data_IF_339879162470
#
_entry.id   IF_339879162470
#
_cell.length_a   1.000
_cell.length_b   1.000
_cell.length_c   1.000
_cell.angle_alpha   90.00
_cell.angle_beta   90.00
_cell.angle_gamma   90.00
#
_symmetry.space_group_name_H-M   'P 1'
#
loop_
_entity.id
_entity.type
_entity.pdbx_description
1 polymer ?
#
# COMPACT_ATOMS: atom_id res chain seq x y z
N UNK A 1 7.94 30.38 -35.77
CA UNK A 1 7.41 29.37 -36.20
C UNK A 1 6.76 29.31 -37.76
N UNK A 2 5.55 29.63 -37.61
CA UNK A 2 4.75 29.96 -38.68
C UNK A 2 5.16 30.56 -40.30
N UNK A 3 6.33 31.69 -40.08
CA UNK A 3 6.78 32.27 -40.94
C UNK A 3 7.42 31.33 -41.81
N UNK A 4 8.58 30.40 -41.69
CA UNK A 4 8.99 29.99 -42.51
C UNK A 4 8.84 28.88 -43.41
N UNK A 5 7.72 27.83 -42.91
CA UNK A 5 7.05 26.98 -43.39
C UNK A 5 6.03 27.90 -44.67
N UNK A 6 5.42 29.36 -43.87
CA UNK A 6 4.26 29.50 -44.87
C UNK A 6 5.37 30.49 -45.96
N UNK A 7 6.30 30.72 -46.31
CA UNK A 7 7.50 31.37 -46.88
C UNK A 7 7.68 29.83 -48.05
N UNK A 8 7.84 28.60 -47.72
CA UNK A 8 7.88 27.80 -48.35
C UNK A 8 6.63 26.46 -48.84
N UNK A 9 5.66 27.00 -48.48
CA UNK A 9 4.37 26.96 -49.34
C UNK A 9 3.99 27.77 -49.85
N UNK A 10 4.38 29.08 -50.22
CA UNK A 10 4.05 30.00 -51.11
C UNK A 10 4.73 29.94 -52.79
N UNK A 11 6.40 29.35 -52.43
CA UNK A 11 7.25 29.25 -52.90
C UNK A 11 6.94 27.38 -53.98
N UNK A 12 6.43 26.62 -53.35
CA UNK A 12 5.48 25.43 -53.89
C UNK A 12 4.83 25.30 -54.79
N UNK A 13 3.92 26.39 -54.54
CA UNK A 13 2.13 26.32 -55.04
C UNK A 13 3.03 27.13 -56.30
N UNK A 14 3.34 27.94 -56.42
CA UNK A 14 4.27 28.74 -57.58
C UNK A 14 4.54 27.88 -58.76
N UNK A 15 5.26 27.09 -58.09
CA UNK A 15 5.73 26.02 -58.72
C UNK A 15 4.90 24.64 -59.52
N UNK A 16 3.63 24.79 -59.23
CA UNK A 16 2.58 23.72 -60.35
C UNK A 16 3.07 22.47 -59.89
N UNK A 17 3.54 21.91 -59.02
CA UNK A 17 3.35 20.16 -59.31
C UNK A 17 3.13 20.07 -57.24
N UNK A 18 1.46 19.51 -57.73
CA UNK A 18 0.56 18.68 -57.11
C UNK A 18 1.92 17.87 -55.84
N UNK A 19 2.53 16.99 -56.92
CA UNK A 19 3.26 16.06 -56.57
C UNK A 19 4.34 16.74 -54.86
N UNK A 20 5.07 17.69 -55.00
CA UNK A 20 5.81 18.16 -54.18
C UNK A 20 5.34 18.76 -52.89
N UNK A 21 4.45 19.52 -53.13
CA UNK A 21 3.04 20.06 -51.81
C UNK A 21 2.57 18.38 -50.99
N UNK A 22 1.94 17.67 -51.87
CA UNK A 22 1.83 16.46 -50.94
C UNK A 22 2.79 15.52 -50.27
N UNK A 23 4.21 16.00 -50.69
CA UNK A 23 5.36 15.30 -49.81
C UNK A 23 5.63 15.95 -48.86
N UNK A 24 5.50 17.40 -49.32
CA UNK A 24 5.92 18.06 -47.56
C UNK A 24 4.66 18.15 -46.65
N UNK A 25 3.50 18.11 -46.95
CA UNK A 25 2.81 18.14 -46.36
C UNK A 25 2.32 16.70 -45.55
N UNK A 26 2.57 15.52 -46.09
CA UNK A 26 2.71 14.14 -45.24
C UNK A 26 3.98 14.32 -44.47
N UNK A 27 4.90 14.98 -44.57
CA UNK A 27 6.31 15.46 -43.79
C UNK A 27 6.31 16.18 -42.39
N UNK A 28 5.16 16.99 -42.49
CA UNK A 28 4.54 18.38 -41.24
C UNK A 28 3.83 17.38 -40.30
N UNK A 29 2.69 16.74 -41.33
CA UNK A 29 1.84 15.48 -40.41
C UNK A 29 2.61 14.63 -39.62
N UNK A 30 3.99 14.22 -40.03
CA UNK A 30 4.76 12.66 -39.32
C UNK A 30 5.05 13.63 -38.49
N UNK A 31 5.91 14.80 -38.60
CA UNK A 31 6.93 15.29 -37.91
C UNK A 31 5.70 15.80 -36.35
N UNK A 32 4.62 16.42 -36.97
CA UNK A 32 3.73 16.70 -35.44
C UNK A 32 2.99 15.31 -34.70
N UNK A 33 2.87 14.27 -35.87
CA UNK A 33 2.35 13.06 -34.58
C UNK A 33 3.70 12.74 -33.69
N UNK A 34 4.96 12.39 -34.27
CA UNK A 34 6.25 12.23 -33.39
C UNK A 34 5.77 13.38 -32.34
N UNK A 35 5.63 14.97 -32.45
CA UNK A 35 5.70 15.64 -31.36
C UNK A 35 4.60 15.23 -30.69
N UNK A 36 3.96 14.54 -30.60
CA UNK A 36 2.66 14.28 -29.91
C UNK A 36 2.60 12.91 -29.68
N UNK A 37 3.24 11.98 -30.09
CA UNK A 37 3.27 10.27 -29.36
C UNK A 37 4.59 10.54 -28.36
N UNK A 38 5.22 11.41 -28.70
CA UNK A 38 6.53 11.92 -27.56
C UNK A 38 6.16 12.48 -26.89
N UNK A 39 5.55 13.40 -26.65
CA UNK A 39 4.48 13.97 -25.40
C UNK A 39 3.74 13.37 -24.60
N UNK A 40 2.95 12.51 -25.29
CA UNK A 40 2.26 11.35 -24.73
C UNK A 40 2.89 10.11 -24.08
N UNK A 41 4.28 9.26 -24.35
CA UNK A 41 4.84 8.58 -23.93
C UNK A 41 5.82 9.62 -22.73
N UNK A 42 5.84 10.47 -22.88
CA UNK A 42 6.91 11.65 -21.66
C UNK A 42 5.54 11.07 -20.29
N UNK A 43 4.27 11.93 -20.54
CA UNK A 43 3.00 12.09 -19.29
C UNK A 43 3.03 10.38 -18.88
N UNK A 44 3.13 9.15 -19.85
CA UNK A 44 2.06 7.92 -19.47
C UNK A 44 3.86 7.32 -19.07
N UNK A 45 5.02 7.56 -19.02
CA UNK A 45 6.18 7.27 -18.20
C UNK A 45 5.96 8.41 -16.84
N UNK A 46 5.86 9.44 -16.84
CA UNK A 46 5.40 10.30 -15.51
C UNK A 46 4.95 9.72 -14.23
N UNK A 47 3.66 8.99 -15.07
CA UNK A 47 2.01 8.46 -14.77
C UNK A 47 2.32 7.81 -14.22
N UNK A 48 3.35 6.02 -14.61
CA UNK A 48 3.72 5.12 -14.46
C UNK A 48 4.83 5.08 -13.07
N UNK A 49 5.60 6.21 -13.20
CA UNK A 49 6.53 6.45 -11.98
C UNK A 49 6.15 6.90 -10.82
N UNK A 50 4.85 7.55 -10.78
CA UNK A 50 3.49 8.23 -9.85
C UNK A 50 2.94 6.48 -9.05
N UNK A 51 2.22 5.37 -9.80
CA UNK A 51 1.84 4.89 -9.70
C UNK A 51 2.81 3.57 -8.87
N UNK A 52 4.10 3.70 -9.75
CA UNK A 52 5.22 2.77 -9.19
C UNK A 52 5.42 3.21 -7.52
N UNK A 53 5.74 4.59 -7.56
CA UNK A 53 6.02 4.93 -6.46
C UNK A 53 4.94 4.71 -5.13
N UNK A 54 3.92 4.85 -5.31
CA UNK A 54 3.09 5.00 -4.76
C UNK A 54 2.44 3.76 -3.71
N UNK A 55 2.83 2.52 -5.13
CA UNK A 55 2.68 1.04 -4.59
C UNK A 55 3.78 0.52 -4.03
N UNK A 56 4.97 0.95 -4.27
CA UNK A 56 6.11 0.89 -3.04
C UNK A 56 5.99 1.27 -1.89
N UNK A 57 5.39 2.46 -1.75
CA UNK A 57 5.01 2.80 -0.35
C UNK A 57 3.75 2.06 0.76
N UNK A 58 2.52 1.88 -0.18
CA UNK A 58 1.79 0.54 -0.03
C UNK A 58 2.43 -0.05 0.50
N UNK A 59 3.64 -0.91 0.28
CA UNK A 59 4.32 -2.13 0.08
C UNK A 59 4.91 -1.99 1.48
N UNK A 60 5.73 -1.37 2.01
CA UNK A 60 6.31 -0.45 2.90
C UNK A 60 5.40 -0.69 3.84
N UNK A 61 4.44 0.47 3.74
CA UNK A 61 3.08 0.24 5.13
C UNK A 61 2.86 -1.30 5.49
N UNK A 62 2.54 -1.75 4.30
CA UNK A 62 1.99 -3.71 4.49
C UNK A 62 3.08 -3.92 5.61
N UNK A 63 4.35 -4.03 4.70
CA UNK A 63 5.11 -4.81 5.74
C UNK A 63 5.43 -4.13 7.41
N UNK A 64 5.33 -2.87 7.46
CA UNK A 64 5.55 -2.52 8.83
C UNK A 64 4.42 -2.76 9.60
N UNK A 65 3.13 -2.95 9.21
CA UNK A 65 1.76 -3.50 9.90
C UNK A 65 2.26 -4.89 10.23
N UNK A 66 2.21 -5.16 8.93
CA UNK A 66 2.51 -7.31 9.24
C UNK A 66 3.73 -7.46 10.54
N UNK A 67 4.59 -6.86 10.24
CA UNK A 67 5.70 -6.92 11.62
C UNK A 67 5.29 -6.64 12.98
N UNK A 68 4.51 -5.24 12.90
CA UNK A 68 3.86 -4.66 14.09
C UNK A 68 2.76 -6.28 14.47
N UNK A 69 2.15 -6.48 13.79
CA UNK A 69 1.24 -7.19 14.03
C UNK A 69 1.86 -8.51 14.60
N UNK A 70 2.74 -9.10 13.86
CA UNK A 70 3.57 -10.18 14.47
C UNK A 70 4.03 -9.77 15.80
N UNK A 71 4.71 -8.99 16.29
CA UNK A 71 5.34 -8.30 17.78
C UNK A 71 3.67 -8.75 18.32
N UNK A 72 3.19 -7.65 18.14
CA UNK A 72 2.09 -7.64 19.09
C UNK A 72 1.32 -9.48 19.52
N UNK A 73 0.85 -10.05 17.85
CA UNK A 73 0.77 -11.86 18.31
C UNK A 73 1.94 -12.22 19.15
N UNK A 74 3.46 -12.03 19.22
CA UNK A 74 3.52 -12.70 20.19
C UNK A 74 3.90 -12.35 21.21
N UNK A 75 3.46 -11.21 21.68
CA UNK A 75 3.35 -10.09 23.48
C UNK A 75 1.37 -11.29 23.67
N UNK A 76 1.08 -11.15 22.52
CA UNK A 76 -0.36 -11.86 22.90
C UNK A 76 -0.63 -13.37 23.13
N UNK A 77 0.54 -14.12 22.89
CA UNK A 77 0.75 -15.71 23.38
C UNK A 77 1.39 -15.61 24.01
N UNK A 78 2.28 -14.44 24.77
CA UNK A 78 3.27 -14.71 26.16
C UNK A 78 2.33 -14.17 27.23
N UNK A 79 0.91 -13.58 26.90
CA UNK A 79 0.67 -13.05 27.80
C UNK A 79 -0.68 -14.36 28.12
N UNK A 80 -1.12 -14.78 27.09
CA UNK A 80 -2.04 -15.88 27.37
C UNK A 80 -1.47 -17.28 27.66
N UNK A 81 -0.04 -17.38 27.77
CA UNK A 81 0.78 -18.71 28.35
C UNK A 81 1.16 -18.35 29.91
N UNK A 82 0.64 -17.30 30.35
CA UNK A 82 0.89 -16.79 31.78
C UNK A 82 -0.82 -17.36 31.96
N UNK A 83 -1.53 -16.42 31.60
CA UNK A 83 -2.91 -17.28 31.80
C UNK A 83 -3.09 -18.10 32.29
N UNK A 84 -3.07 -18.81 31.16
CA UNK A 84 -3.03 -20.40 31.15
C UNK A 84 -2.40 -20.99 32.40
N UNK A 85 -1.26 -20.74 32.59
CA UNK A 85 -0.15 -20.87 34.42
C UNK A 85 -1.09 -20.65 35.29
N UNK A 86 -1.55 -19.07 35.36
CA UNK A 86 -2.44 -18.66 36.22
C UNK A 86 -3.69 -19.44 36.40
N UNK A 87 -4.63 -20.05 35.16
CA UNK A 87 -5.97 -20.66 35.58
C UNK A 87 -5.62 -21.89 36.04
N UNK A 88 -4.59 -22.75 35.71
CA UNK A 88 -3.87 -24.01 36.31
C UNK A 88 -3.48 -23.90 37.93
N UNK A 89 -2.84 -23.02 38.22
CA UNK A 89 -2.70 -22.86 39.40
C UNK A 89 -4.54 -22.74 40.43
N UNK A 90 -5.39 -21.94 39.64
CA UNK A 90 -6.25 -21.17 40.29
C UNK A 90 -7.22 -22.52 40.52
N UNK A 91 -7.66 -23.56 39.11
CA UNK A 91 -8.27 -24.83 38.96
C UNK A 91 -7.44 -26.15 39.72
N UNK A 92 -6.16 -25.86 39.97
CA UNK A 92 -5.46 -27.05 40.96
C UNK A 92 -6.04 -27.92 42.02
N UNK A 93 -5.61 -28.51 42.74
CA UNK A 93 -6.54 -28.96 43.37
C UNK A 93 -5.77 -28.52 45.35
N UNK A 94 -5.95 -30.00 46.18
CA UNK A 94 -5.62 -28.73 47.53
C UNK A 94 -4.54 -28.11 47.75
N UNK A 95 -3.88 -28.87 46.89
CA UNK A 95 -2.29 -28.07 47.16
C UNK A 95 -1.90 -26.97 46.32
N UNK A 96 -2.59 -26.62 45.26
CA UNK A 96 -2.75 -24.89 44.71
C UNK A 96 -3.56 -24.02 45.50
N UNK A 97 -4.75 -24.09 46.24
CA UNK A 97 -5.45 -23.70 47.15
C UNK A 97 -4.83 -23.22 48.73
N UNK A 98 -3.91 -24.18 49.01
CA UNK A 98 -2.64 -23.86 50.10
C UNK A 98 -1.61 -22.84 48.90
N UNK A 99 -1.31 -22.88 48.21
CA UNK A 99 -0.04 -22.02 47.37
C UNK A 99 -0.79 -20.69 47.43
N UNK A 100 -1.93 -20.68 46.81
CA UNK A 100 -2.90 -19.20 46.71
C UNK A 100 -3.00 -18.82 47.98
N UNK A 101 -3.68 -19.58 48.97
CA UNK A 101 -4.17 -19.00 50.71
C UNK A 101 -2.68 -18.38 50.65
N UNK A 102 -1.54 -18.63 50.59
CA UNK A 102 0.03 -17.84 51.12
C UNK A 102 0.11 -16.60 50.60
N UNK A 103 -0.72 -16.21 49.08
CA UNK A 103 -0.31 -15.26 48.61
C UNK A 103 -0.92 -14.04 49.00
N UNK A 104 0.29 -12.63 49.17
CA UNK A 104 -0.31 -11.67 49.93
C UNK A 104 -1.57 -10.87 49.38
N UNK A 105 -1.78 -11.49 48.01
CA UNK A 105 -2.73 -10.65 47.12
C UNK A 105 -3.49 -11.21 46.82
N UNK A 106 -4.04 -12.28 47.22
CA UNK A 106 -5.42 -13.64 46.46
C UNK A 106 -6.42 -12.72 46.08
N UNK A 107 -6.74 -12.27 46.49
CA UNK A 107 -8.14 -11.44 45.46
C UNK A 107 -7.98 -11.05 44.12
N UNK A 108 -7.04 -10.28 44.57
CA UNK A 108 -6.63 -9.50 42.64
C UNK A 108 -6.10 -11.05 41.96
N UNK A 109 -5.53 -11.94 42.57
CA UNK A 109 -4.80 -13.15 42.02
C UNK A 109 -6.31 -13.44 40.95
N UNK A 110 -7.60 -13.80 41.89
CA UNK A 110 -8.91 -14.46 41.52
C UNK A 110 -9.03 -13.44 40.24
N UNK A 111 -9.64 -11.90 40.74
CA UNK A 111 -9.75 -11.07 40.22
C UNK A 111 -9.23 -11.00 38.44
N UNK A 112 -8.06 -11.17 38.40
CA UNK A 112 -7.11 -11.18 37.33
C UNK A 112 -7.16 -12.74 35.90
N UNK A 113 -7.31 -13.81 37.23
CA UNK A 113 -7.85 -14.86 36.57
C UNK A 113 -9.35 -14.79 35.61
N UNK A 114 -10.64 -14.06 36.17
CA UNK A 114 -11.47 -14.37 35.59
C UNK A 114 -11.69 -13.04 34.61
N UNK A 115 -10.68 -12.31 34.68
CA UNK A 115 -11.37 -11.13 33.59
C UNK A 115 -10.08 -11.63 32.74
N UNK A 116 -9.11 -11.84 32.29
CA UNK A 116 -8.16 -11.90 31.46
C UNK A 116 -8.81 -13.33 30.41
N UNK A 117 -10.22 -13.80 30.33
CA UNK A 117 -10.71 -14.87 29.70
C UNK A 117 -10.75 -14.15 28.00
N UNK A 118 -10.59 -12.63 27.66
CA UNK A 118 -10.99 -11.95 26.69
C UNK A 118 -9.55 -11.95 25.30
N UNK A 119 -9.22 -12.45 24.42
CA UNK A 119 -8.46 -12.00 23.89
C UNK A 119 -8.58 -11.15 22.42
N UNK A 120 -7.86 -10.23 22.54
CA UNK A 120 -7.13 -9.42 21.01
C UNK A 120 -6.94 -10.09 20.63
N UNK A 121 -7.29 -9.84 18.49
CA UNK A 121 -6.41 -10.04 18.06
C UNK A 121 -6.08 -9.12 16.89
N UNK A 122 -4.61 -9.02 16.66
CA UNK A 122 -4.01 -7.48 15.80
C UNK A 122 -4.57 -7.31 14.47
N UNK A 123 -5.18 -5.78 14.41
CA UNK A 123 -5.61 -5.64 12.93
C UNK A 123 -5.05 -5.14 12.23
N UNK A 124 -4.77 -5.59 10.90
CA UNK A 124 -3.65 -4.89 9.58
C UNK A 124 -4.47 -3.80 9.37
N UNK A 125 -4.26 -2.74 9.61
CA UNK A 125 -4.87 -1.45 9.24
C UNK A 125 -4.94 -1.26 8.03
N UNK A 126 -3.63 -1.59 7.17
CA UNK A 126 -3.57 -1.11 5.74
C UNK A 126 -4.20 -2.02 4.91
N UNK A 127 -4.35 -3.32 5.34
CA UNK A 127 -5.24 -4.39 4.42
C UNK A 127 -6.20 -4.15 4.86
N UNK A 128 -7.76 -3.46 5.70
CA UNK A 128 -8.63 -3.56 5.83
C UNK A 128 -8.89 -2.11 5.19
N UNK A 129 -7.60 -0.76 4.97
CA UNK A 129 -8.20 0.27 4.48
C UNK A 129 -7.97 0.09 2.76
N UNK A 130 -7.10 -1.14 2.55
CA UNK A 130 -7.18 -1.37 0.71
C UNK A 130 -8.81 -2.26 0.95
N UNK A 131 -9.39 -3.07 1.23
CA UNK A 131 -10.42 -3.48 1.46
C UNK A 131 -11.56 -2.78 1.28
N UNK A 132 -11.60 -1.47 1.91
CA UNK A 132 -12.64 -0.54 2.09
C UNK A 132 -12.25 0.54 0.87
N UNK A 133 -10.99 0.82 0.31
CA UNK A 133 -11.10 2.21 -0.56
C UNK A 133 -11.42 1.27 -1.81
N UNK A 134 -12.18 -0.04 -2.48
CA UNK A 134 -12.27 -0.29 -3.39
C UNK A 134 -11.48 -0.66 -4.50
N UNK A 135 -10.30 -0.28 -4.51
CA UNK A 135 -9.01 -0.27 -5.14
C UNK A 135 -8.08 -1.51 -5.56
N UNK A 136 -9.16 -2.79 -5.47
CA UNK A 136 -8.97 -4.56 -6.37
C UNK A 136 -9.42 -4.88 -7.71
#
# INVERSE_FOLDING_TARGET
MVTLFRRIREKLVQSGSLTKYLLYATGEILLVVVGILIALQVNNWNENRKTATEEQTLLAQLLEDLEFARIQSQQFIQLEKQNIDRLRLALGGEESLVRISQLPNRELFFFEVLWNLSHDIPVIVSYADLKNSGNT
#
